data_IF_934837917774
#
_entry.id   IF_934837917774
#
_cell.length_a   1.000
_cell.length_b   1.000
_cell.length_c   1.000
_cell.angle_alpha   90.00
_cell.angle_beta   90.00
_cell.angle_gamma   90.00
#
_symmetry.space_group_name_H-M   'P 1'
#
loop_
_entity.id
_entity.type
_entity.pdbx_description
1 polymer ?
#
# COMPACT_ATOMS: atom_id res chain seq x y z
N UNK A 1 -6.80 4.94 -11.64
CA UNK A 1 -6.08 4.07 -11.15
C UNK A 1 -5.59 3.90 -10.10
N UNK A 2 -4.89 4.88 -9.39
CA UNK A 2 -4.59 5.00 -7.81
C UNK A 2 -5.40 4.71 -6.65
N UNK A 3 -7.08 4.94 -6.66
CA UNK A 3 -7.51 4.32 -6.15
C UNK A 3 -8.04 2.46 -6.17
N UNK A 4 -8.05 1.99 -7.01
CA UNK A 4 -8.28 0.70 -7.68
C UNK A 4 -6.77 0.25 -7.38
N UNK A 5 -5.57 0.64 -7.44
CA UNK A 5 -4.41 0.15 -7.11
C UNK A 5 -4.55 0.22 -5.42
N UNK A 6 -4.33 0.91 -4.60
CA UNK A 6 -5.13 1.00 -3.13
C UNK A 6 -6.24 -0.43 -2.28
N UNK A 7 -7.35 -0.36 -3.35
CA UNK A 7 -7.91 -1.40 -3.32
C UNK A 7 -7.87 -2.85 -3.34
N UNK A 8 -6.85 -2.84 -4.36
CA UNK A 8 -6.22 -4.08 -4.28
C UNK A 8 -4.91 -4.26 -3.81
N UNK A 9 -3.81 -3.61 -3.16
CA UNK A 9 -3.32 -3.60 -1.81
C UNK A 9 -3.72 -3.72 -0.58
N UNK A 10 -4.91 -3.30 -0.48
CA UNK A 10 -6.09 -3.42 0.66
C UNK A 10 -6.31 -4.34 0.91
N UNK A 11 -6.72 -5.43 -0.69
CA UNK A 11 -7.37 -6.53 -0.35
C UNK A 11 -6.31 -7.74 -0.37
N UNK A 12 -5.01 -7.82 -0.52
CA UNK A 12 -4.07 -8.02 -0.37
C UNK A 12 -3.10 -8.54 1.22
N UNK A 13 -3.78 -7.41 1.88
CA UNK A 13 -3.72 -7.27 3.50
C UNK A 13 -4.09 -7.91 4.15
N UNK A 14 -5.65 -7.75 3.44
CA UNK A 14 -6.60 -8.70 4.20
C UNK A 14 -6.60 -9.86 3.79
N UNK A 15 -6.04 -10.33 2.74
CA UNK A 15 -5.65 -11.69 2.27
C UNK A 15 -4.72 -12.50 3.29
N UNK A 16 -3.89 -11.91 3.40
CA UNK A 16 -2.84 -11.82 4.06
C UNK A 16 -2.98 -12.51 5.90
N UNK A 17 -3.58 -11.50 6.07
CA UNK A 17 -4.19 -11.37 7.73
C UNK A 17 -5.08 -12.72 7.84
N UNK A 18 -6.11 -12.78 6.57
CA UNK A 18 -7.51 -13.46 7.29
C UNK A 18 -6.09 -15.21 6.57
N UNK A 19 -5.59 -15.41 5.61
CA UNK A 19 -4.39 -16.79 5.81
C UNK A 19 -3.29 -17.18 7.22
N UNK A 20 -2.75 -16.05 7.41
CA UNK A 20 -2.12 -16.28 8.83
C UNK A 20 -2.69 -16.35 9.97
N UNK A 21 -4.39 -15.92 10.43
CA UNK A 21 -4.37 -16.00 11.40
C UNK A 21 -5.98 -16.98 11.35
N UNK A 22 -6.64 -17.29 10.34
CA UNK A 22 -7.58 -18.18 10.53
C UNK A 22 -7.19 -19.24 9.87
N UNK A 23 -6.18 -19.20 8.58
CA UNK A 23 -6.32 -20.39 7.81
C UNK A 23 -5.18 -21.39 8.09
N UNK A 24 -4.21 -20.86 8.39
CA UNK A 24 -2.66 -21.98 8.43
C UNK A 24 -1.54 -21.42 9.58
N UNK A 25 -3.07 -21.66 10.88
CA UNK A 25 -2.15 -21.35 12.36
C UNK A 25 -0.77 -22.59 12.63
N UNK A 26 0.46 -21.88 12.88
CA UNK A 26 0.91 -22.90 12.81
C UNK A 26 1.73 -23.35 11.10
N UNK A 27 1.58 -23.36 9.69
CA UNK A 27 2.02 -24.28 9.05
C UNK A 27 3.03 -23.06 8.60
N UNK A 28 4.22 -22.98 9.19
CA UNK A 28 5.21 -22.31 8.72
C UNK A 28 6.36 -22.95 7.70
N UNK A 29 6.72 -22.42 6.42
CA UNK A 29 7.75 -23.11 5.54
C UNK A 29 8.69 -23.42 6.10
N UNK A 30 9.20 -24.70 6.63
CA UNK A 30 10.29 -25.49 6.94
C UNK A 30 11.62 -24.90 5.90
N UNK A 31 11.43 -25.06 4.38
CA UNK A 31 12.62 -25.04 3.48
C UNK A 31 12.37 -23.87 2.49
N UNK A 32 13.15 -23.29 1.87
CA UNK A 32 13.08 -22.35 0.49
C UNK A 32 12.35 -22.48 -0.08
N UNK A 33 12.03 -23.46 -0.63
CA UNK A 33 10.87 -24.03 -1.76
C UNK A 33 10.03 -23.91 -1.78
N UNK A 34 9.74 -24.38 -0.11
CA UNK A 34 8.02 -24.55 0.22
C UNK A 34 7.64 -22.77 0.63
N UNK A 35 8.65 -21.92 0.99
CA UNK A 35 8.56 -20.78 1.28
C UNK A 35 8.20 -19.54 0.13
N UNK A 36 9.15 -20.04 -0.69
CA UNK A 36 9.09 -19.41 -2.37
C UNK A 36 7.46 -20.11 -2.87
N UNK A 37 7.01 -21.29 -2.87
CA UNK A 37 5.32 -21.27 -3.36
C UNK A 37 4.49 -20.24 -2.01
N UNK A 38 5.05 -20.58 -1.02
CA UNK A 38 3.87 -19.13 0.32
C UNK A 38 4.41 -18.37 -0.08
N UNK A 39 5.18 -17.61 -0.92
CA UNK A 39 5.65 -15.92 -1.46
C UNK A 39 4.80 -16.26 -2.73
N UNK A 40 4.36 -17.00 -3.40
CA UNK A 40 3.65 -16.93 -4.38
C UNK A 40 2.36 -17.36 -4.39
N UNK A 41 1.90 -18.02 -3.64
CA UNK A 41 0.14 -18.68 -3.34
C UNK A 41 -0.12 -17.49 -1.90
N UNK A 42 0.18 -16.72 -1.59
CA UNK A 42 -0.38 -15.71 -0.08
C UNK A 42 0.60 -14.63 -0.31
N UNK A 43 1.27 -13.97 -0.59
CA UNK A 43 2.19 -12.97 -0.66
C UNK A 43 2.22 -12.21 -1.64
N UNK A 44 1.35 -13.06 -2.91
CA UNK A 44 1.74 -12.13 -4.28
C UNK A 44 0.67 -10.87 -4.23
N UNK A 45 -0.57 -11.16 -4.16
CA UNK A 45 -1.47 -10.18 -3.72
C UNK A 45 -0.93 -9.09 -3.61
N UNK A 46 -0.21 -9.21 -2.40
CA UNK A 46 0.41 -7.95 -1.51
C UNK A 46 1.74 -7.15 -2.83
N UNK A 47 1.89 -7.82 -3.40
CA UNK A 47 3.01 -7.50 -3.95
C UNK A 47 2.61 -6.75 -5.42
N UNK A 48 1.95 -7.51 -5.63
CA UNK A 48 0.89 -7.17 -7.18
C UNK A 48 0.86 -5.71 -6.48
N UNK A 49 -0.62 -5.52 -5.59
CA UNK A 49 -1.01 -4.25 -4.85
C UNK A 49 0.09 -2.92 -4.92
N UNK A 50 0.86 -3.30 -3.95
CA UNK A 50 2.14 -2.48 -3.83
C UNK A 50 2.95 -2.36 -4.74
N UNK A 51 2.66 -2.63 -6.12
CA UNK A 51 4.06 -2.65 -7.33
C UNK A 51 2.78 -1.83 -7.86
N UNK A 52 1.23 -2.24 -8.38
CA UNK A 52 0.56 -1.15 -8.96
C UNK A 52 0.41 0.25 -8.42
N UNK A 53 0.29 0.16 -6.70
CA UNK A 53 0.12 1.49 -5.95
C UNK A 53 1.70 2.35 -6.52
N UNK A 54 2.71 2.12 -6.47
CA UNK A 54 4.05 2.64 -6.62
C UNK A 54 3.87 3.02 -8.25
N UNK A 55 3.28 2.56 -9.33
CA UNK A 55 3.20 2.43 -11.07
C UNK A 55 2.48 3.70 -10.98
N UNK A 56 0.92 3.64 -10.22
CA UNK A 56 0.05 4.75 -10.55
C UNK A 56 0.35 6.29 -9.71
N UNK A 57 0.82 6.32 -8.75
CA UNK A 57 1.36 7.02 -7.99
C UNK A 57 2.75 7.83 -8.71
N UNK A 58 3.57 6.88 -9.25
CA UNK A 58 4.49 7.49 -10.16
C UNK A 58 4.20 8.10 -11.64
N UNK A 59 3.18 7.75 -11.96
CA UNK A 59 2.84 7.88 -13.22
C UNK A 59 1.65 9.37 -13.25
N UNK A 60 0.82 9.60 -11.93
CA UNK A 60 0.29 10.64 -11.44
C UNK A 60 1.20 11.93 -11.68
N UNK A 61 2.17 11.54 -10.13
CA UNK A 61 3.89 12.49 -10.47
C UNK A 61 4.32 13.24 -11.24
N UNK A 62 4.36 12.40 -12.52
CA UNK A 62 5.36 12.69 -13.82
C UNK A 62 4.05 13.71 -14.04
N UNK A 63 2.77 13.71 -14.43
CA UNK A 63 1.57 14.10 -15.12
C UNK A 63 1.48 15.51 -13.74
N UNK A 64 2.02 15.30 -12.92
CA UNK A 64 1.49 16.86 -12.02
C UNK A 64 1.30 18.07 -12.68
N UNK A 65 0.54 18.97 -11.83
CA UNK A 65 0.77 20.05 -11.71
C UNK A 65 1.62 20.61 -10.67
N UNK A 66 2.61 21.81 -10.61
CA UNK A 66 3.25 21.72 -9.47
C UNK A 66 2.72 22.09 -7.97
N UNK A 67 1.76 22.77 -8.02
CA UNK A 67 0.71 22.94 -6.68
C UNK A 67 0.37 21.59 -6.21
N UNK A 68 0.09 20.13 -6.43
CA UNK A 68 -0.33 18.87 -5.88
C UNK A 68 0.79 18.23 -5.06
N UNK A 69 1.24 18.81 -3.93
CA UNK A 69 1.69 18.36 -2.75
C UNK A 69 1.37 16.80 -2.29
N UNK A 70 0.00 16.58 -2.58
CA UNK A 70 -0.24 15.22 -2.11
C UNK A 70 0.42 14.20 -2.73
N UNK A 71 0.68 14.24 -4.38
CA UNK A 71 1.64 13.15 -5.33
C UNK A 71 2.66 12.71 -4.54
N UNK A 72 3.63 14.17 -4.50
CA UNK A 72 5.34 12.77 -3.93
C UNK A 72 5.30 12.38 -2.83
N UNK A 73 3.79 12.96 -1.57
CA UNK A 73 3.94 11.90 -0.41
C UNK A 73 3.36 11.02 -0.41
N UNK A 74 2.30 10.70 -1.29
CA UNK A 74 1.44 9.37 -1.51
C UNK A 74 2.38 8.24 -2.73
N UNK A 75 3.54 9.20 -3.34
CA UNK A 75 4.42 8.22 -4.04
C UNK A 75 5.78 7.74 -3.08
N UNK A 76 6.40 8.67 -2.00
CA UNK A 76 7.09 8.33 -1.05
C UNK A 76 6.65 7.11 -0.46
N UNK A 77 5.47 7.12 0.02
CA UNK A 77 4.73 6.06 0.75
C UNK A 77 4.76 4.85 -0.19
N UNK A 78 4.36 4.66 -1.52
CA UNK A 78 4.83 3.57 -2.22
C UNK A 78 5.88 3.18 -2.35
N UNK A 79 7.11 3.72 -2.49
CA UNK A 79 8.10 3.88 -2.38
C UNK A 79 8.96 2.88 -0.89
N UNK A 80 8.09 3.52 0.07
CA UNK A 80 8.44 2.64 1.55
C UNK A 80 7.84 1.73 1.62
N UNK A 81 6.04 1.23 0.70
CA UNK A 81 5.69 0.00 1.03
C UNK A 81 6.67 -0.99 0.28
N UNK A 82 6.98 -0.57 -0.91
CA UNK A 82 7.64 -1.87 -1.69
C UNK A 82 8.77 -2.27 -1.43
N UNK A 83 9.68 -1.15 -0.92
CA UNK A 83 10.46 -1.69 0.02
C UNK A 83 10.74 -2.65 1.08
N UNK A 84 9.26 -2.24 2.16
CA UNK A 84 9.03 -3.13 3.20
C UNK A 84 8.63 -4.55 2.48
N UNK A 85 7.58 -4.68 1.15
CA UNK A 85 7.17 -6.09 0.89
C UNK A 85 8.98 -6.76 0.21
N UNK A 86 9.86 -5.80 -0.11
CA UNK A 86 10.92 -6.31 -0.77
C UNK A 86 11.88 -7.37 0.80
N UNK A 87 11.65 -6.60 1.33
CA UNK A 87 12.47 -6.65 2.85
C UNK A 87 12.09 -8.07 2.91
N UNK A 88 10.11 -7.90 3.53
CA UNK A 88 10.14 -9.35 4.03
C UNK A 88 10.12 -10.23 2.85
N UNK A 89 9.68 -10.29 1.83
CA UNK A 89 9.88 -11.52 0.94
C UNK A 89 11.73 -12.02 1.10
N UNK A 90 12.40 -11.03 1.25
CA UNK A 90 14.30 -11.98 1.75
C UNK A 90 14.13 -11.93 2.86
N UNK A 91 13.43 -11.30 3.92
CA UNK A 91 13.29 -12.72 5.14
C UNK A 91 12.83 -13.87 5.30
N UNK A 92 11.27 -13.99 4.53
CA UNK A 92 11.06 -15.11 4.32
C UNK A 92 11.77 -16.09 3.56
N UNK A 93 12.11 -15.70 2.33
CA UNK A 93 13.68 -16.52 2.09
C UNK A 93 14.78 -17.01 2.92
N UNK A 94 14.83 -16.40 3.37
CA UNK A 94 16.10 -16.52 4.66
C UNK A 94 15.54 -17.54 5.92
N UNK A 95 14.15 -17.15 5.93
CA UNK A 95 13.40 -18.37 7.14
C UNK A 95 13.62 -17.31 8.36
N UNK A 96 13.62 -16.10 8.32
CA UNK A 96 13.97 -14.81 9.30
C UNK A 96 12.82 -14.63 9.87
N UNK A 97 12.06 -15.71 11.11
CA UNK A 97 11.02 -14.97 11.72
C UNK A 97 11.23 -13.27 12.57
N UNK A 98 12.59 -13.53 13.14
CA UNK A 98 12.45 -12.19 13.46
C UNK A 98 12.17 -11.01 12.41
N UNK A 99 12.70 -10.39 12.14
CA UNK A 99 12.87 -9.45 10.93
C UNK A 99 11.45 -9.19 9.78
N UNK A 100 10.98 -10.67 9.29
CA UNK A 100 9.94 -10.65 8.67
C UNK A 100 8.38 -9.70 9.14
N UNK A 101 7.76 -9.75 10.65
CA UNK A 101 7.30 -8.95 10.99
C UNK A 101 7.41 -7.70 10.80
N UNK A 102 8.57 -7.14 11.28
CA UNK A 102 9.02 -5.76 11.61
C UNK A 102 8.73 -5.55 9.51
N UNK A 103 9.50 -5.93 8.85
CA UNK A 103 9.32 -5.63 7.22
C UNK A 103 8.08 -5.17 6.72
N UNK A 104 7.14 -6.69 7.38
CA UNK A 104 5.28 -6.35 6.70
C UNK A 104 4.45 -5.30 7.70
N UNK A 105 4.99 -5.00 8.58
CA UNK A 105 4.85 -3.16 8.99
C UNK A 105 5.57 -1.95 8.49
N UNK A 106 6.82 -2.17 8.41
CA UNK A 106 7.31 -0.90 7.35
C UNK A 106 6.36 -0.76 5.93
N UNK A 107 6.20 -1.84 5.71
CA UNK A 107 5.48 -1.99 4.05
C UNK A 107 3.94 -1.17 4.51
N UNK A 108 3.18 -1.48 5.69
CA UNK A 108 1.91 -0.71 5.54
C UNK A 108 1.78 0.44 6.18
N UNK A 109 2.98 1.11 7.26
CA UNK A 109 2.93 1.67 7.47
C UNK A 109 3.11 3.18 6.00
N UNK A 110 3.56 2.14 4.90
CA UNK A 110 4.14 2.96 3.39
C UNK A 110 2.37 2.97 3.22
N UNK A 111 1.92 1.87 3.10
CA UNK A 111 0.86 2.19 2.43
C UNK A 111 -0.54 3.07 2.93
N UNK A 112 -0.04 2.95 4.79
CA UNK A 112 -0.76 4.06 5.18
C UNK A 112 -1.17 5.64 4.54
N UNK A 113 0.64 6.13 4.45
CA UNK A 113 0.82 7.01 4.41
C UNK A 113 0.15 7.72 2.92
N UNK A 114 0.23 6.64 1.83
CA UNK A 114 -0.77 6.61 0.77
C UNK A 114 -2.04 6.80 0.72
N UNK A 115 -2.69 5.99 1.77
CA UNK A 115 -4.19 6.33 1.63
C UNK A 115 -4.45 7.77 2.71
N UNK A 116 -3.98 8.20 3.81
CA UNK A 116 -3.83 9.38 3.98
C UNK A 116 -3.35 10.24 3.12
N UNK A 117 -3.16 10.56 2.46
CA UNK A 117 -2.03 11.74 0.74
C UNK A 117 -3.46 11.67 0.14
N UNK A 118 -3.90 10.57 -0.40
CA UNK A 118 -4.85 10.42 -1.40
C UNK A 118 -6.02 10.90 -0.59
N UNK A 119 -6.03 10.40 0.83
CA UNK A 119 -7.80 11.17 1.43
C UNK A 119 -8.02 13.01 1.54
N UNK A 120 -6.61 13.39 1.89
CA UNK A 120 -6.26 14.42 2.01
C UNK A 120 -6.18 15.49 0.67
N UNK A 121 -6.02 14.85 -0.39
CA UNK A 121 -5.78 15.66 -1.59
C UNK A 121 -7.37 15.72 -2.31
N UNK A 122 -8.31 14.65 -1.92
CA UNK A 122 -9.54 14.75 -2.22
C UNK A 122 -10.57 15.45 -1.67
N UNK A 123 -10.04 15.79 -0.21
CA UNK A 123 -11.15 16.44 0.79
C UNK A 123 -10.28 18.10 0.18
N UNK A 124 -9.37 18.28 0.37
CA UNK A 124 -9.03 19.61 -0.24
C UNK A 124 -9.22 19.98 -1.62
N UNK A 125 -9.70 18.87 -2.79
CA UNK A 125 -10.52 19.24 -4.00
C UNK A 125 -11.59 19.82 -3.72
N UNK A 126 -12.34 19.37 -2.34
CA UNK A 126 -14.05 19.88 -2.11
C UNK A 126 -14.47 20.83 -2.09
N UNK A 127 -13.53 21.37 -0.84
CA UNK A 127 -13.88 22.40 0.12
C UNK A 127 -14.02 23.73 -0.80
N UNK A 128 -13.31 23.64 -2.13
CA UNK A 128 -13.57 24.98 -3.00
C UNK A 128 -14.93 25.70 -3.48
N UNK A 129 -15.76 23.94 -3.86
CA UNK A 129 -17.05 23.86 -4.17
C UNK A 129 -18.09 24.30 -3.35
N UNK A 130 -18.08 24.08 -1.51
CA UNK A 130 -18.28 24.37 -0.27
C UNK A 130 -19.12 25.97 -0.25
N UNK A 131 -17.48 25.82 -0.06
CA UNK A 131 -17.32 27.51 -0.18
C UNK A 131 -18.58 28.66 -0.93
N UNK A 132 -18.12 28.03 -2.35
CA UNK A 132 -18.49 28.92 -3.12
C UNK A 132 -20.09 29.09 -3.10
N UNK A 133 -20.91 27.84 -2.82
CA UNK A 133 -22.52 27.53 -2.79
C UNK A 133 -22.82 28.08 -1.48
N UNK A 134 -22.16 28.12 -0.14
CA UNK A 134 -22.85 28.91 0.73
C UNK A 134 -22.59 30.51 0.63
N UNK A 135 -21.68 31.13 0.00
CA UNK A 135 -21.65 32.43 -0.46
C UNK A 135 -22.75 32.64 -1.10
N UNK A 136 -22.92 32.05 -2.00
CA UNK A 136 -24.27 32.21 -3.06
C UNK A 136 -25.67 31.59 -2.49
N UNK A 137 -25.73 31.11 -1.45
CA UNK A 137 -26.95 31.33 -0.20
C UNK A 137 -27.12 32.70 0.41
N UNK A 138 -26.10 33.22 0.87
CA UNK A 138 -26.13 34.09 1.58
C UNK A 138 -26.01 35.22 1.09
N UNK A 139 -26.13 35.61 -0.33
CA UNK A 139 -26.21 36.89 -0.89
C UNK A 139 -27.76 36.84 -1.51
#
# INVERSE_FOLDING_TARGET
MIWTAIVVQFAGYVFDALWHGLISRGVEPHTVDEMAWHLVTVHLPLYVGALAVLVTTGLALRQRSRTAAALPIAFAGAVISVAGEAWHAVSHLRLDTQHAPVAGSVSFVGFVVVVVAMIASRRARRRPVSAARDEQRAA
#
